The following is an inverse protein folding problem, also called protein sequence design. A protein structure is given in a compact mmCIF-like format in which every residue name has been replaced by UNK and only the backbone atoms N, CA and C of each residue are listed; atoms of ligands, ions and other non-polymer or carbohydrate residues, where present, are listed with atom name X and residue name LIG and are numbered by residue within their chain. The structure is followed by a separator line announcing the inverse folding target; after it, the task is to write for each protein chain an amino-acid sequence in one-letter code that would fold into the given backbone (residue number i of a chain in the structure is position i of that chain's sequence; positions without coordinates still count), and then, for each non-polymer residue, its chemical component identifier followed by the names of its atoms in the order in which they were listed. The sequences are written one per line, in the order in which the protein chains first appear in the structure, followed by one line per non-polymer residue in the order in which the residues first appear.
data_IF_288475833095
#
_entry.id   IF_288475833095
#
_cell.length_a   1.000
_cell.length_b   1.000
_cell.length_c   1.000
_cell.angle_alpha   90.00
_cell.angle_beta   90.00
_cell.angle_gamma   90.00
#
_symmetry.space_group_name_H-M   'P 1'
#
loop_
_entity.id
_entity.type
_entity.pdbx_description
1 polymer ?
#
# COMPACT_ATOMS: atom_id res chain seq x y z
N UNK A 1 44.72 -56.52 64.41
CA UNK A 1 44.02 -58.07 63.47
C UNK A 1 42.06 -57.38 63.73
N UNK A 2 42.52 -57.46 62.10
CA UNK A 2 41.46 -57.02 61.65
C UNK A 2 39.76 -57.46 62.11
N UNK A 3 38.88 -56.86 62.42
CA UNK A 3 37.96 -57.22 62.81
C UNK A 3 36.84 -58.45 61.95
N UNK A 4 37.25 -58.26 60.76
CA UNK A 4 36.60 -59.23 59.42
C UNK A 4 37.28 -60.86 59.92
N UNK A 5 38.52 -60.43 60.49
CA UNK A 5 39.29 -62.25 60.56
C UNK A 5 38.61 -62.77 61.45
N UNK A 6 37.70 -62.19 62.75
CA UNK A 6 37.11 -62.71 64.34
C UNK A 6 35.58 -63.07 63.44
N UNK A 7 35.61 -62.67 62.92
CA UNK A 7 34.23 -62.89 62.28
C UNK A 7 34.05 -64.38 61.00
N UNK A 8 35.01 -64.50 60.25
CA UNK A 8 35.37 -66.03 59.88
C UNK A 8 35.82 -66.60 60.36
N UNK A 9 36.83 -66.43 62.08
CA UNK A 9 37.17 -68.09 62.63
C UNK A 9 36.10 -68.14 63.68
N UNK A 10 34.97 -67.39 63.78
CA UNK A 10 34.11 -67.94 65.17
C UNK A 10 32.70 -68.88 64.70
N UNK A 11 32.79 -70.35 65.40
CA UNK A 11 31.93 -71.43 65.15
C UNK A 11 30.36 -70.91 66.32
N UNK A 12 30.29 -69.95 66.32
CA UNK A 12 28.94 -69.69 67.65
C UNK A 12 27.78 -69.41 66.78
N UNK A 13 26.69 -70.43 67.06
CA UNK A 13 25.46 -70.38 66.47
C UNK A 13 24.87 -69.65 66.71
N UNK A 14 24.68 -68.44 67.99
CA UNK A 14 24.43 -67.40 68.01
C UNK A 14 24.98 -66.32 67.42
N UNK A 15 26.34 -66.25 66.60
CA UNK A 15 26.34 -65.59 65.78
C UNK A 15 26.11 -65.27 64.39
N UNK A 16 25.77 -66.98 63.67
CA UNK A 16 25.11 -67.42 62.89
C UNK A 16 23.61 -66.85 62.78
N UNK A 17 23.08 -67.15 63.92
CA UNK A 17 21.92 -66.84 64.02
C UNK A 17 21.49 -65.33 64.24
N UNK A 18 22.41 -64.22 64.58
CA UNK A 18 22.28 -62.64 64.70
C UNK A 18 22.76 -62.46 63.51
N UNK A 19 23.52 -63.23 62.34
CA UNK A 19 23.73 -62.55 60.86
C UNK A 19 22.76 -63.06 60.07
N UNK A 20 21.77 -64.41 60.23
CA UNK A 20 21.15 -64.73 59.40
C UNK A 20 19.90 -63.33 59.64
N UNK A 21 19.51 -62.93 60.94
CA UNK A 21 18.20 -62.27 60.94
C UNK A 21 18.70 -60.88 60.48
N UNK A 22 19.86 -60.92 60.47
CA UNK A 22 20.47 -59.07 60.05
C UNK A 22 19.97 -58.97 58.54
N UNK A 23 20.32 -60.88 57.86
CA UNK A 23 20.58 -60.44 56.56
C UNK A 23 19.14 -60.35 55.91
N UNK A 24 18.01 -61.17 56.93
CA UNK A 24 16.52 -61.34 56.35
C UNK A 24 16.09 -60.10 56.57
N UNK A 25 16.38 -58.90 57.64
CA UNK A 25 16.01 -57.89 57.65
C UNK A 25 16.64 -56.80 56.31
N UNK A 26 17.30 -56.68 55.64
CA UNK A 26 18.15 -56.28 54.94
C UNK A 26 17.32 -56.79 53.40
N UNK A 27 17.34 -57.79 53.34
CA UNK A 27 16.22 -58.62 52.20
C UNK A 27 14.70 -58.12 52.18
N UNK A 28 14.18 -57.88 53.24
CA UNK A 28 12.70 -57.76 53.23
C UNK A 28 12.50 -56.19 53.29
N UNK A 29 13.64 -55.34 53.89
CA UNK A 29 14.13 -54.33 53.91
C UNK A 29 14.01 -53.28 52.34
N UNK A 30 14.86 -54.50 51.19
CA UNK A 30 15.32 -53.95 50.13
C UNK A 30 13.84 -54.65 49.58
N UNK A 31 13.11 -55.43 49.75
CA UNK A 31 12.00 -55.94 49.07
C UNK A 31 10.82 -54.95 48.95
N UNK A 32 10.71 -54.10 50.44
CA UNK A 32 10.04 -53.12 50.06
C UNK A 32 10.17 -52.05 50.06
N UNK A 33 11.51 -51.63 50.01
CA UNK A 33 11.82 -50.54 49.09
C UNK A 33 11.68 -50.45 47.60
N UNK A 34 12.17 -51.75 47.04
CA UNK A 34 11.78 -51.85 45.51
C UNK A 34 9.94 -52.08 45.07
N UNK A 35 8.94 -52.08 46.06
CA UNK A 35 7.76 -52.82 45.79
C UNK A 35 7.57 -51.25 46.08
N UNK A 36 7.63 -50.30 46.83
CA UNK A 36 7.39 -48.94 47.27
C UNK A 36 7.49 -48.22 46.21
N UNK A 37 8.55 -48.21 45.30
CA UNK A 37 8.80 -47.37 44.20
C UNK A 37 7.72 -47.41 43.21
N UNK A 38 7.50 -46.23 42.71
CA UNK A 38 6.41 -46.03 41.47
C UNK A 38 7.38 -45.42 40.36
N UNK A 39 6.93 -45.43 39.05
CA UNK A 39 7.23 -44.24 37.79
C UNK A 39 5.84 -43.81 37.76
N UNK A 40 6.37 -42.30 38.09
CA UNK A 40 4.84 -41.36 37.70
C UNK A 40 5.72 -40.44 36.37
N UNK A 41 4.60 -40.10 35.68
CA UNK A 41 4.39 -38.91 34.55
C UNK A 41 4.51 -37.57 35.26
N UNK A 42 5.36 -36.55 35.20
CA UNK A 42 4.56 -35.13 35.63
C UNK A 42 4.52 -34.31 34.21
N UNK A 43 3.70 -33.72 34.45
CA UNK A 43 3.44 -32.31 32.97
C UNK A 43 3.69 -30.90 33.87
N UNK A 44 4.53 -30.75 34.22
CA UNK A 44 4.71 -28.98 34.52
C UNK A 44 4.73 -28.28 33.88
N UNK A 45 3.69 -27.36 33.81
CA UNK A 45 3.35 -26.06 33.11
C UNK A 45 3.27 -26.59 31.81
N UNK A 46 3.21 -27.57 30.94
CA UNK A 46 3.04 -28.33 30.05
C UNK A 46 4.09 -29.26 29.49
N UNK A 47 5.31 -29.09 30.08
CA UNK A 47 6.52 -30.13 29.84
C UNK A 47 6.61 -31.14 30.52
N UNK A 48 6.57 -32.54 29.99
CA UNK A 48 6.62 -33.85 30.57
C UNK A 48 7.75 -34.57 31.27
N UNK A 49 7.91 -35.53 32.24
CA UNK A 49 9.15 -35.75 32.34
C UNK A 49 8.54 -37.21 33.42
N UNK A 50 9.73 -38.31 33.32
CA UNK A 50 8.76 -39.46 33.90
C UNK A 50 9.64 -39.46 35.19
N UNK A 51 9.65 -39.49 36.46
CA UNK A 51 10.45 -40.15 37.77
C UNK A 51 10.06 -40.97 38.65
N UNK A 52 10.83 -41.46 38.75
CA UNK A 52 10.64 -42.43 40.11
C UNK A 52 10.27 -41.39 41.79
N UNK A 53 9.23 -42.07 42.75
CA UNK A 53 8.87 -41.73 43.74
C UNK A 53 8.59 -42.74 44.61
N UNK A 54 8.87 -42.70 45.84
CA UNK A 54 8.20 -43.44 47.22
C UNK A 54 6.94 -42.90 47.53
N UNK A 55 6.84 -41.89 47.24
CA UNK A 55 5.26 -40.82 47.91
C UNK A 55 4.28 -42.22 47.94
N UNK A 56 3.47 -41.63 48.74
CA UNK A 56 1.72 -42.21 48.58
C UNK A 56 0.82 -41.13 48.02
N UNK A 57 1.55 -39.61 47.86
CA UNK A 57 0.00 -38.51 47.91
C UNK A 57 1.18 -37.75 46.91
N UNK A 58 -0.21 -37.21 45.93
CA UNK A 58 0.32 -36.04 44.55
C UNK A 58 1.40 -35.35 45.27
N UNK A 59 0.91 -34.45 46.59
CA UNK A 59 1.45 -33.68 46.99
C UNK A 59 3.15 -34.30 47.65
N UNK A 60 3.66 -34.52 47.85
CA UNK A 60 4.81 -35.59 48.51
C UNK A 60 5.70 -35.41 47.16
N UNK A 61 4.90 -36.42 46.18
CA UNK A 61 5.28 -37.08 44.80
C UNK A 61 6.06 -35.22 43.97
N UNK A 62 5.66 -34.69 44.25
CA UNK A 62 5.28 -33.14 43.62
C UNK A 62 6.72 -32.21 44.49
N UNK A 63 6.36 -32.30 46.08
CA UNK A 63 7.67 -31.76 46.39
C UNK A 63 8.81 -32.45 46.67
N UNK A 64 9.41 -34.24 46.42
CA UNK A 64 10.14 -34.55 45.79
C UNK A 64 11.01 -34.50 44.77
N UNK A 65 9.97 -33.93 43.35
CA UNK A 65 10.42 -33.15 42.62
C UNK A 65 10.90 -32.01 42.27
N UNK A 66 11.14 -31.33 43.18
CA UNK A 66 11.26 -29.95 43.61
C UNK A 66 10.20 -28.65 43.62
N UNK A 67 8.83 -29.34 43.49
CA UNK A 67 7.87 -28.60 42.98
C UNK A 67 6.93 -28.29 44.40
N UNK A 68 7.11 -27.09 45.05
CA UNK A 68 6.21 -26.75 45.77
C UNK A 68 5.00 -26.01 45.67
N UNK A 69 3.85 -26.63 46.36
CA UNK A 69 2.02 -26.15 45.76
C UNK A 69 2.05 -25.30 46.48
N UNK A 70 1.15 -24.11 45.44
CA UNK A 70 1.35 -22.92 46.27
C UNK A 70 -0.81 -22.96 46.30
N UNK A 71 -1.77 -22.34 47.29
CA UNK A 71 -2.99 -22.32 46.83
C UNK A 71 -4.01 -22.14 45.79
N UNK A 72 -2.56 -21.64 44.88
CA UNK A 72 -3.73 -21.38 43.31
C UNK A 72 -3.01 -21.86 42.35
N UNK A 73 -2.26 -23.04 42.58
CA UNK A 73 -1.64 -23.51 41.58
C UNK A 73 -2.70 -24.82 41.35
N UNK A 74 -3.38 -25.31 40.10
CA UNK A 74 -3.58 -26.21 39.57
C UNK A 74 -3.13 -27.65 39.44
N UNK A 75 -3.82 -28.04 40.16
CA UNK A 75 -3.09 -30.00 40.11
C UNK A 75 -4.26 -30.85 39.94
N UNK A 76 -3.83 -31.80 39.55
CA UNK A 76 -4.31 -32.86 39.02
C UNK A 76 -3.88 -34.03 39.13
N UNK A 77 -4.10 -35.60 39.51
CA UNK A 77 -4.79 -35.91 40.47
C UNK A 77 -4.81 -34.55 41.50
N UNK A 78 -6.08 -34.62 42.51
CA UNK A 78 -5.76 -33.21 43.56
C UNK A 78 -4.38 -33.93 44.80
N UNK A 79 -4.23 -32.73 45.09
CA UNK A 79 -2.58 -32.60 46.06
C UNK A 79 -2.70 -33.88 47.09
N UNK A 80 -3.67 -34.28 47.68
CA UNK A 80 -4.08 -35.59 48.74
C UNK A 80 -4.54 -37.04 47.96
N UNK A 81 -4.37 -36.91 46.71
CA UNK A 81 -4.77 -38.36 46.02
C UNK A 81 -3.68 -39.15 45.93
N UNK A 82 -4.08 -40.56 46.37
CA UNK A 82 -3.29 -41.69 46.69
C UNK A 82 -2.51 -41.48 44.75
N UNK A 83 -1.21 -41.98 45.00
CA UNK A 83 -0.34 -42.23 43.31
C UNK A 83 -0.41 -43.71 43.70
N UNK A 84 -0.06 -44.47 42.41
CA UNK A 84 -0.10 -45.56 42.22
C UNK A 84 0.84 -45.27 40.86
N UNK A 85 1.87 -46.88 40.42
CA UNK A 85 2.64 -46.99 39.08
C UNK A 85 2.08 -46.61 38.26
N UNK A 86 3.18 -46.24 37.34
CA UNK A 86 2.50 -45.20 35.61
C UNK A 86 1.55 -44.15 36.30
N UNK A 87 0.87 -43.45 36.91
CA UNK A 87 0.20 -42.57 37.17
C UNK A 87 0.47 -41.09 36.61
N UNK A 88 -0.49 -40.34 36.19
CA UNK A 88 0.28 -38.87 35.76
C UNK A 88 -0.17 -37.65 36.55
N UNK A 89 0.68 -37.16 36.91
CA UNK A 89 0.51 -35.30 37.93
C UNK A 89 0.88 -34.50 36.95
N UNK A 90 -0.28 -34.09 36.73
CA UNK A 90 -0.27 -32.27 36.32
C UNK A 90 -0.24 -31.46 36.93
N UNK A 91 0.41 -30.55 37.13
CA UNK A 91 0.56 -29.04 37.44
C UNK A 91 0.88 -28.30 36.93
N UNK A 92 -0.30 -27.09 36.94
CA UNK A 92 0.05 -25.90 36.08
C UNK A 92 0.13 -24.91 37.68
N UNK A 93 1.22 -24.33 37.20
CA UNK A 93 1.33 -22.95 38.64
C UNK A 93 1.10 -21.88 38.49
N UNK A 94 0.30 -21.00 39.18
CA UNK A 94 -0.47 -19.83 39.21
C UNK A 94 1.01 -18.60 38.58
N UNK A 95 0.13 -18.09 37.79
CA UNK A 95 0.85 -16.53 37.06
C UNK A 95 0.00 -15.64 37.79
N UNK A 96 0.96 -14.75 38.12
CA UNK A 96 0.36 -12.76 37.94
C UNK A 96 0.38 -12.77 36.50
N UNK A 97 -0.90 -12.15 36.45
CA UNK A 97 -0.81 -11.26 34.90
C UNK A 97 -1.43 -9.68 34.80
N UNK A 98 -0.48 -8.76 34.48
CA UNK A 98 -1.32 -7.61 34.83
C UNK A 98 -2.22 -7.24 33.60
N UNK A 99 -3.14 -7.36 33.48
CA UNK A 99 -4.60 -6.95 32.12
C UNK A 99 -4.77 -5.47 32.44
N UNK A 100 -4.33 -4.75 31.52
CA UNK A 100 -4.97 -3.59 30.82
C UNK A 100 -6.11 -3.56 30.26
N UNK A 101 -7.10 -3.56 30.64
CA UNK A 101 -8.58 -3.38 29.77
C UNK A 101 -9.27 -1.99 28.75
N UNK A 102 -8.77 -2.16 28.06
CA UNK A 102 -9.23 -0.39 27.89
C UNK A 102 -8.39 0.65 28.23
N UNK A 103 -6.92 -0.07 28.64
CA UNK A 103 -6.09 1.31 29.10
C UNK A 103 -6.54 1.30 30.63
N UNK A 104 -7.24 0.61 31.42
CA UNK A 104 -7.53 0.25 32.45
C UNK A 104 -6.60 -0.89 33.31
N UNK A 105 -5.45 -0.38 33.98
CA UNK A 105 -4.64 -1.89 34.47
C UNK A 105 -5.34 -2.31 35.46
N UNK A 106 -5.15 -3.52 36.01
CA UNK A 106 -5.69 -4.53 36.83
C UNK A 106 -4.57 -5.69 36.81
N UNK A 107 -4.66 -6.63 38.06
CA UNK A 107 -3.53 -8.19 38.20
C UNK A 107 -5.09 -8.80 38.23
N UNK A 108 -4.74 -10.27 37.26
CA UNK A 108 -5.45 -11.59 37.66
C UNK A 108 -4.26 -12.21 38.33
N UNK A 109 -4.93 -13.62 38.42
CA UNK A 109 -4.04 -14.79 38.91
C UNK A 109 -4.80 -16.04 37.43
N UNK A 110 -3.75 -16.48 37.09
CA UNK A 110 -4.22 -17.55 36.18
C UNK A 110 -3.34 -18.78 36.20
N UNK A 111 -3.69 -20.07 35.91
CA UNK A 111 -2.87 -21.33 35.59
C UNK A 111 -2.63 -21.60 33.81
N UNK A 112 -3.35 -20.21 33.36
CA UNK A 112 -3.56 -20.60 31.66
C UNK A 112 -1.59 -20.57 31.40
N UNK A 113 -1.53 -21.80 30.35
CA UNK A 113 0.11 -21.68 29.63
C UNK A 113 0.10 -20.63 28.52
N UNK A 114 -1.25 -20.17 27.59
CA UNK A 114 -1.45 -19.30 27.02
C UNK A 114 -2.08 -18.08 27.08
N UNK A 115 -2.12 -17.13 26.21
CA UNK A 115 -3.05 -16.28 25.92
C UNK A 115 -4.84 -16.47 25.75
N UNK A 116 -4.27 -17.91 24.85
CA UNK A 116 -5.88 -17.83 24.19
C UNK A 116 -6.80 -18.93 25.43
N UNK A 117 -5.39 -19.73 26.58
CA UNK A 117 -6.14 -20.69 27.48
C UNK A 117 -6.79 -19.39 28.61
N UNK A 118 -5.83 -18.31 29.02
CA UNK A 118 -6.36 -17.16 29.72
C UNK A 118 -7.16 -16.92 29.71
N UNK A 119 -7.88 -16.21 28.44
CA UNK A 119 -9.16 -15.80 27.81
C UNK A 119 -10.48 -16.79 29.35
N UNK A 120 -10.52 -17.53 28.94
CA UNK A 120 -11.83 -18.02 29.07
C UNK A 120 -11.46 -18.55 30.64
N UNK A 121 -10.49 -18.94 31.21
CA UNK A 121 -10.03 -18.76 32.54
C UNK A 121 -9.92 -17.01 33.52
N UNK A 122 -9.87 -16.38 32.94
CA UNK A 122 -9.94 -14.90 33.37
C UNK A 122 -11.51 -14.36 33.23
N UNK A 123 -12.41 -15.05 32.69
CA UNK A 123 -14.22 -14.75 32.54
C UNK A 123 -13.42 -13.38 31.66
N UNK A 124 -13.12 -13.24 30.48
CA UNK A 124 -12.81 -12.36 29.46
C UNK A 124 -13.67 -13.04 27.99
N UNK A 125 -14.61 -11.89 27.56
CA UNK A 125 -15.15 -12.14 26.40
C UNK A 125 -14.22 -12.58 25.22
N UNK A 126 -14.71 -13.70 24.46
CA UNK A 126 -14.30 -14.10 23.20
C UNK A 126 -13.71 -13.92 22.36
N UNK A 127 -14.47 -12.77 21.91
CA UNK A 127 -14.22 -11.49 20.64
C UNK A 127 -13.05 -10.39 20.76
N UNK A 128 -12.29 -10.81 22.01
CA UNK A 128 -11.33 -9.62 22.32
C UNK A 128 -10.25 -9.79 21.53
N UNK A 129 -9.58 -8.38 21.29
CA UNK A 129 -8.36 -8.49 20.97
C UNK A 129 -7.53 -8.16 22.20
N UNK A 130 -6.20 -9.41 22.11
CA UNK A 130 -4.93 -9.41 22.78
C UNK A 130 -3.60 -9.01 22.29
N UNK A 131 -2.72 -8.59 23.16
CA UNK A 131 -1.44 -8.09 23.09
C UNK A 131 -0.82 -8.20 24.05
N UNK A 132 0.10 -9.62 23.94
CA UNK A 132 0.87 -10.47 23.10
C UNK A 132 -0.39 -11.20 22.54
N UNK A 133 -0.48 -11.76 21.01
CA UNK A 133 -1.43 -12.76 20.82
C UNK A 133 -1.54 -14.14 21.18
N UNK A 134 -3.21 -14.43 21.07
CA UNK A 134 -3.44 -15.77 21.85
C UNK A 134 -2.80 -16.82 21.91
N UNK A 135 -1.84 -16.80 20.96
CA UNK A 135 -1.14 -18.42 20.75
C UNK A 135 0.21 -18.19 21.65
N UNK A 136 0.41 -16.70 22.03
CA UNK A 136 1.49 -16.43 22.66
C UNK A 136 1.75 -17.21 24.29
N UNK A 137 2.70 -17.81 24.62
CA UNK A 137 2.76 -18.16 25.71
C UNK A 137 2.84 -17.09 27.01
N UNK A 138 2.20 -17.57 27.87
CA UNK A 138 2.37 -16.92 29.32
C UNK A 138 3.94 -17.35 29.73
N UNK A 139 4.65 -16.23 30.75
CA UNK A 139 5.82 -16.68 31.55
C UNK A 139 5.28 -17.17 32.74
N UNK A 140 6.12 -17.53 33.64
CA UNK A 140 5.85 -17.34 35.04
C UNK A 140 6.27 -16.76 36.07
N UNK A 141 7.90 -15.58 35.68
CA UNK A 141 7.97 -15.28 36.09
C UNK A 141 6.69 -13.34 35.99
N UNK A 142 5.84 -13.87 35.18
CA UNK A 142 4.33 -12.54 34.70
C UNK A 142 4.35 -12.43 33.46
N UNK A 143 3.23 -12.14 33.19
CA UNK A 143 3.09 -11.27 31.95
C UNK A 143 1.91 -9.71 32.22
N UNK A 144 2.17 -9.05 30.88
CA UNK A 144 1.45 -7.94 30.83
C UNK A 144 0.25 -8.51 29.81
N UNK A 145 -0.48 -8.33 29.63
CA UNK A 145 -1.82 -8.77 28.11
C UNK A 145 -2.46 -7.44 28.07
N UNK A 146 -2.38 -6.93 27.04
CA UNK A 146 -3.27 -5.68 26.76
C UNK A 146 -4.61 -6.48 26.50
N UNK A 147 -5.60 -5.65 26.56
CA UNK A 147 -6.65 -6.19 26.30
C UNK A 147 -8.13 -5.09 25.57
N UNK A 148 -8.25 -5.21 24.45
CA UNK A 148 -8.78 -4.65 23.67
C UNK A 148 -10.55 -4.57 23.54
N UNK A 149 -11.69 -4.22 24.00
CA UNK A 149 -13.14 -5.06 23.95
C UNK A 149 -13.06 -4.47 21.90
N UNK A 150 -14.02 -5.48 21.77
CA UNK A 150 -14.80 -4.54 20.07
C UNK A 150 -15.59 -3.08 20.38
N UNK A 151 -14.98 -2.34 19.23
CA UNK A 151 -16.03 -1.47 19.07
C UNK A 151 -16.50 -1.43 17.48
N UNK A 152 -17.77 -0.56 17.80
CA UNK A 152 -18.58 -0.58 16.29
C UNK A 152 -18.43 0.53 15.59
N UNK A 153 -17.81 0.45 14.50
CA UNK A 153 -17.14 1.61 13.21
C UNK A 153 -18.26 1.40 11.90
N UNK A 154 -18.45 3.02 11.67
CA UNK A 154 -18.57 2.53 10.31
C UNK A 154 -17.77 2.39 8.93
N UNK A 155 -17.52 1.50 8.16
CA UNK A 155 -16.15 1.36 7.29
C UNK A 155 -16.66 1.51 6.05
N UNK A 156 -15.65 2.09 5.31
CA UNK A 156 -15.66 2.19 3.32
C UNK A 156 -14.34 2.03 3.23
N UNK A 157 -14.04 1.16 2.03
CA UNK A 157 -12.94 0.56 1.36
C UNK A 157 -12.71 0.18 0.38
N UNK A 158 -12.44 0.82 -0.27
CA UNK A 158 -11.56 1.31 -1.84
C UNK A 158 -13.28 1.49 -2.49
N UNK A 159 -13.54 2.62 -1.92
CA UNK A 159 -14.86 3.13 -2.73
C UNK A 159 -16.24 2.27 -2.23
N UNK A 160 -16.48 0.98 -1.39
CA UNK A 160 -17.63 0.53 -1.68
C UNK A 160 -18.69 1.43 -0.43
N UNK A 161 -19.86 1.54 -0.45
CA UNK A 161 -20.45 2.40 0.43
C UNK A 161 -20.03 1.70 2.13
N UNK A 162 -20.04 2.88 3.04
CA UNK A 162 -19.63 2.72 4.62
C UNK A 162 -21.07 1.58 5.22
N UNK A 163 -20.12 0.72 6.08
CA UNK A 163 -21.08 -0.58 6.53
C UNK A 163 -20.32 -0.70 7.89
N UNK A 164 -21.19 -0.85 8.68
CA UNK A 164 -20.98 -1.37 10.56
C UNK A 164 -20.35 -2.55 10.79
N UNK A 165 -19.32 -2.73 10.97
CA UNK A 165 -18.27 -3.61 11.61
C UNK A 165 -18.11 -3.27 13.30
N UNK A 166 -18.15 -4.47 13.78
CA UNK A 166 -18.41 -4.89 14.98
C UNK A 166 -16.64 -5.52 15.34
N UNK A 167 -15.49 -5.02 15.47
CA UNK A 167 -14.52 -6.00 15.99
C UNK A 167 -13.77 -5.42 16.71
N UNK A 168 -12.69 -6.35 17.37
CA UNK A 168 -11.62 -5.54 18.73
C UNK A 168 -10.36 -5.22 17.60
N UNK A 169 -9.83 -3.82 18.20
CA UNK A 169 -8.88 -3.76 17.94
C UNK A 169 -8.40 -2.35 18.46
N UNK A 170 -6.91 -2.13 18.64
CA UNK A 170 -6.74 -1.20 19.53
C UNK A 170 -6.79 0.06 18.42
N UNK A 171 -6.52 0.31 16.98
CA UNK A 171 -6.20 1.88 16.23
C UNK A 171 -6.96 0.77 14.77
N UNK A 172 -7.27 1.92 13.67
CA UNK A 172 -7.81 1.92 12.44
C UNK A 172 -7.11 0.96 11.86
N UNK A 173 -5.45 0.73 11.66
CA UNK A 173 -4.34 0.04 11.22
C UNK A 173 -4.88 -1.37 11.61
N UNK A 174 -4.97 -1.80 12.92
CA UNK A 174 -4.97 -3.02 13.36
C UNK A 174 -6.28 -3.60 12.78
N UNK A 175 -7.45 -2.72 13.21
CA UNK A 175 -8.75 -3.15 12.44
C UNK A 175 -8.95 -3.85 11.39
N UNK A 176 -8.36 -3.00 10.17
CA UNK A 176 -8.30 -3.50 8.73
C UNK A 176 -7.04 -4.65 8.88
N UNK A 177 -5.61 -4.78 9.72
CA UNK A 177 -5.31 -6.00 10.02
C UNK A 177 -6.00 -7.35 9.92
N UNK A 178 -6.86 -7.25 11.54
CA UNK A 178 -7.48 -8.04 11.76
C UNK A 178 -8.93 -8.61 10.53
N UNK A 179 -9.33 -7.69 10.25
CA UNK A 179 -10.45 -7.70 8.86
C UNK A 179 -9.69 -8.32 8.01
N UNK A 180 -8.54 -8.89 7.68
CA UNK A 180 -7.91 -9.51 6.36
C UNK A 180 -7.64 -8.27 5.68
N UNK A 181 -7.44 -6.96 5.66
CA UNK A 181 -7.44 -5.74 4.72
C UNK A 181 -6.76 -5.07 5.01
N UNK A 182 -5.38 -5.24 5.49
CA UNK A 182 -4.44 -4.70 5.89
C UNK A 182 -3.61 -3.07 4.73
N UNK A 183 -3.34 -2.15 5.08
CA UNK A 183 -2.83 -0.75 4.38
C UNK A 183 -1.65 -1.77 3.54
N UNK A 184 -1.45 -1.70 2.23
CA UNK A 184 -0.70 -1.59 1.44
C UNK A 184 0.03 -0.72 0.49
N UNK A 185 1.33 -0.68 0.47
CA UNK A 185 1.80 0.22 -1.34
C UNK A 185 1.44 1.70 -0.70
N UNK A 186 0.27 2.10 -1.46
CA UNK A 186 0.26 3.47 -1.18
C UNK A 186 -1.40 3.66 -0.68
N UNK A 187 -1.67 2.72 -0.24
CA UNK A 187 -3.08 2.89 0.20
C UNK A 187 -2.68 3.84 1.52
N UNK A 188 -4.30 4.66 1.64
CA UNK A 188 -4.44 5.55 2.71
C UNK A 188 -5.95 5.25 3.80
N UNK A 189 -5.61 5.95 5.00
CA UNK A 189 -7.32 6.03 5.56
C UNK A 189 -6.95 7.31 6.29
N UNK A 190 -8.65 7.38 6.47
CA UNK A 190 -9.12 8.80 7.47
C UNK A 190 -9.77 8.03 8.36
N UNK A 191 -9.96 8.02 9.38
CA UNK A 191 -8.76 8.71 10.61
C UNK A 191 -7.08 8.00 9.83
N UNK A 192 -6.17 8.53 10.20
CA UNK A 192 -4.62 7.55 10.19
C UNK A 192 -5.10 6.30 10.87
N UNK A 193 -4.06 5.50 10.55
CA UNK A 193 -3.92 4.02 10.64
C UNK A 193 -3.47 4.31 12.23
N UNK A 194 -2.94 4.99 12.92
CA UNK A 194 -2.41 5.21 14.89
C UNK A 194 -3.63 5.48 15.28
N UNK A 195 -4.96 5.77 15.24
CA UNK A 195 -5.57 6.81 15.91
C UNK A 195 -6.64 5.23 16.24
N UNK A 196 -6.60 5.62 17.34
CA UNK A 196 -7.43 4.59 18.55
C UNK A 196 -8.77 4.57 18.53
N UNK A 197 -9.20 3.43 18.15
CA UNK A 197 -11.02 2.67 17.97
C UNK A 197 -11.91 3.75 18.71
N UNK A 198 -13.09 4.12 18.47
CA UNK A 198 -14.11 4.53 19.39
C UNK A 198 -15.33 3.86 18.51
N UNK A 199 -16.19 3.93 19.14
CA UNK A 199 -17.99 3.64 18.92
C UNK A 199 -18.37 5.00 18.11
N UNK A 200 -18.66 3.94 17.18
CA UNK A 200 -19.39 5.39 16.00
C UNK A 200 -18.45 5.31 15.03
N UNK A 201 -17.27 5.56 14.96
CA UNK A 201 -16.13 5.97 14.55
C UNK A 201 -16.05 5.60 12.59
N UNK A 202 -16.23 6.61 11.94
CA UNK A 202 -16.07 6.71 10.17
C UNK A 202 -14.81 6.43 9.79
N UNK A 203 -14.28 4.97 9.09
CA UNK A 203 -13.32 5.01 8.69
C UNK A 203 -13.31 4.99 7.04
N UNK A 204 -12.95 6.00 6.46
CA UNK A 204 -12.58 5.87 5.06
C UNK A 204 -11.06 5.29 4.34
N UNK A 205 -11.26 3.84 3.71
CA UNK A 205 -10.05 3.49 3.67
C UNK A 205 -9.86 3.37 1.53
N UNK A 206 -8.94 4.32 1.32
CA UNK A 206 -8.82 4.67 0.39
C UNK A 206 -7.52 3.98 -0.63
N UNK A 207 -8.14 2.66 -1.15
CA UNK A 207 -7.03 1.67 -1.62
C UNK A 207 -6.18 2.50 -3.20
N UNK A 208 -4.96 2.56 -3.48
CA UNK A 208 -4.27 2.91 -4.75
C UNK A 208 -2.92 2.19 -4.96
N UNK A 209 -3.17 1.86 -6.20
CA UNK A 209 -2.76 0.46 -6.51
C UNK A 209 -1.91 1.68 -8.39
N UNK A 210 -0.54 1.08 -8.19
CA UNK A 210 0.08 1.43 -9.97
C UNK A 210 0.21 0.00 -10.22
N UNK A 211 -0.37 -0.18 -11.82
CA UNK A 211 -0.11 -1.28 -12.49
C UNK A 211 0.68 -0.80 -13.96
N UNK A 212 1.02 -1.55 -14.25
CA UNK A 212 1.75 -1.55 -15.99
C UNK A 212 0.56 -2.44 -16.18
N UNK A 213 0.33 -1.25 -17.51
CA UNK A 213 -1.02 -1.96 -18.88
C UNK A 213 0.10 -1.31 -19.94
N UNK A 214 0.12 -2.40 -20.61
CA UNK A 214 0.75 -2.42 -22.36
C UNK A 214 -0.29 -2.12 -23.46
N UNK A 215 -0.36 -0.89 -24.11
CA UNK A 215 -1.39 -1.35 -24.69
C UNK A 215 -1.03 -0.78 -26.57
N UNK A 216 -1.37 -1.15 -27.81
CA UNK A 216 -0.83 -1.08 -28.74
C UNK A 216 -1.91 -0.04 -29.53
N UNK A 217 -0.69 1.30 -29.74
CA UNK A 217 -1.30 2.64 -30.23
C UNK A 217 -0.99 2.56 -31.71
N UNK A 218 -1.89 3.72 -32.66
CA UNK A 218 -0.98 4.43 -33.65
C UNK A 218 0.22 5.53 -33.31
N UNK A 219 1.55 4.82 -34.06
CA UNK A 219 2.25 5.45 -34.48
C UNK A 219 2.50 6.57 -35.31
N UNK A 220 2.58 7.98 -35.32
CA UNK A 220 2.38 8.99 -36.29
C UNK A 220 3.64 9.02 -36.75
N UNK A 221 3.25 9.16 -38.32
CA UNK A 221 3.97 9.63 -39.38
C UNK A 221 5.38 10.62 -39.26
N UNK A 222 6.38 9.79 -38.90
CA UNK A 222 7.44 11.50 -38.84
C UNK A 222 7.43 12.63 -40.41
N UNK A 223 7.43 13.68 -40.28
CA UNK A 223 7.75 14.35 -41.21
C UNK A 223 9.24 14.01 -42.31
N UNK A 224 8.92 14.07 -43.33
CA UNK A 224 10.13 14.06 -44.33
C UNK A 224 9.87 15.53 -45.31
N UNK A 225 10.69 16.60 -44.84
CA UNK A 225 10.32 18.27 -44.99
C UNK A 225 11.45 18.46 -46.40
N UNK A 226 10.45 18.55 -47.71
CA UNK A 226 11.34 19.13 -48.65
C UNK A 226 10.81 20.91 -49.02
N UNK A 227 11.79 21.78 -49.00
CA UNK A 227 11.98 22.95 -49.61
C UNK A 227 11.54 22.81 -51.40
N UNK A 228 10.81 23.57 -51.15
CA UNK A 228 10.15 23.97 -52.28
C UNK A 228 10.32 26.03 -52.71
N UNK A 229 11.48 25.94 -53.90
CA UNK A 229 11.82 27.60 -54.03
C UNK A 229 10.50 28.40 -55.28
N UNK A 230 9.57 27.42 -55.25
CA UNK A 230 8.51 28.30 -56.18
C UNK A 230 7.51 28.44 -55.16
N UNK A 231 7.35 27.68 -53.89
CA UNK A 231 5.89 28.07 -53.17
C UNK A 231 6.62 29.36 -51.91
N UNK A 232 5.58 30.27 -51.21
CA UNK A 232 5.98 31.13 -50.43
C UNK A 232 6.32 30.69 -49.53
N UNK A 233 7.05 30.85 -48.56
CA UNK A 233 8.03 30.33 -47.16
C UNK A 233 6.51 30.46 -46.10
N UNK A 234 5.37 31.02 -46.17
CA UNK A 234 3.93 30.59 -45.39
C UNK A 234 3.04 29.69 -45.79
N UNK A 235 3.34 29.30 -46.71
CA UNK A 235 2.71 27.85 -47.12
C UNK A 235 3.27 26.75 -47.03
N UNK A 236 2.47 25.32 -46.34
CA UNK A 236 2.72 24.35 -46.52
C UNK A 236 2.27 23.25 -47.00
N UNK A 237 2.70 22.39 -47.98
CA UNK A 237 1.34 21.27 -48.52
C UNK A 237 2.00 20.13 -48.17
N UNK A 238 1.38 18.96 -47.85
CA UNK A 238 1.52 17.87 -47.75
C UNK A 238 1.69 17.29 -49.01
N UNK A 239 2.47 16.40 -49.53
CA UNK A 239 2.37 15.88 -50.83
C UNK A 239 1.83 14.12 -50.31
N UNK A 240 2.87 13.78 -49.54
CA UNK A 240 2.55 12.08 -49.31
C UNK A 240 2.01 12.31 -47.72
N UNK A 241 0.90 11.58 -47.26
CA UNK A 241 0.06 12.00 -45.90
C UNK A 241 0.87 10.77 -45.14
N UNK A 242 1.94 10.33 -46.15
CA UNK A 242 2.36 8.87 -45.12
C UNK A 242 1.97 7.73 -44.57
N UNK A 243 2.14 6.68 -43.74
CA UNK A 243 1.64 5.30 -43.40
C UNK A 243 1.68 5.61 -41.58
N UNK A 244 0.58 5.41 -40.74
CA UNK A 244 0.53 5.56 -39.48
C UNK A 244 1.31 3.99 -38.89
N UNK A 245 2.41 3.78 -37.94
CA UNK A 245 3.09 2.75 -37.45
C UNK A 245 1.80 2.22 -36.52
N UNK A 246 2.73 1.66 -35.89
CA UNK A 246 1.97 0.70 -34.44
C UNK A 246 3.39 0.91 -33.40
N UNK A 247 3.01 1.06 -32.24
CA UNK A 247 3.81 1.02 -31.09
C UNK A 247 3.06 0.20 -29.52
N UNK A 248 3.98 -0.44 -29.04
CA UNK A 248 3.20 -0.82 -27.87
C UNK A 248 3.55 -0.11 -26.42
N UNK A 249 2.64 0.92 -26.12
CA UNK A 249 3.24 1.65 -25.10
C UNK A 249 2.54 1.18 -24.03
N UNK A 250 3.44 0.94 -23.09
CA UNK A 250 3.67 0.68 -21.38
C UNK A 250 2.96 2.08 -20.60
N UNK A 251 2.26 1.74 -19.72
CA UNK A 251 1.41 2.91 -19.26
C UNK A 251 1.68 2.35 -17.42
N UNK A 252 2.13 3.27 -16.72
CA UNK A 252 1.92 3.39 -15.47
C UNK A 252 0.34 3.40 -15.48
N UNK A 253 -0.29 3.22 -14.95
CA UNK A 253 -2.25 2.74 -14.83
C UNK A 253 -2.29 3.66 -13.39
N UNK A 254 -2.45 4.47 -13.03
CA UNK A 254 -2.97 4.64 -11.46
C UNK A 254 -4.32 4.10 -11.09
N UNK A 255 -4.27 3.19 -10.40
CA UNK A 255 -5.86 3.19 -9.84
C UNK A 255 -6.76 3.53 -8.74
N UNK A 256 -7.53 4.24 -8.25
CA UNK A 256 -7.53 4.64 -6.63
C UNK A 256 -9.13 4.41 -6.69
N UNK A 257 -9.15 3.38 -5.48
CA UNK A 257 -10.90 3.04 -5.05
C UNK A 257 -11.23 1.98 -6.31
N UNK A 258 -10.48 1.28 -7.27
CA UNK A 258 -10.82 0.35 -8.07
C UNK A 258 -10.99 0.78 -9.76
N UNK A 259 -10.65 2.51 -9.34
CA UNK A 259 -11.42 3.24 -11.13
C UNK A 259 -9.83 3.90 -11.51
N UNK A 260 -9.60 3.80 -12.59
CA UNK A 260 -8.68 4.11 -13.09
C UNK A 260 -8.76 6.01 -13.18
N UNK A 261 -7.66 6.61 -12.13
CA UNK A 261 -7.66 7.84 -11.96
C UNK A 261 -6.70 8.66 -13.43
N UNK A 262 -5.94 8.19 -13.55
CA UNK A 262 -5.47 8.21 -15.03
C UNK A 262 -4.16 7.58 -14.98
N UNK A 263 -3.20 7.66 -16.79
CA UNK A 263 -2.05 6.72 -16.98
C UNK A 263 -0.84 7.63 -17.85
N UNK A 264 -0.14 7.35 -17.04
CA UNK A 264 1.48 8.03 -17.89
C UNK A 264 2.33 7.42 -18.34
N UNK A 265 2.54 7.27 -19.63
CA UNK A 265 3.76 6.88 -21.01
C UNK A 265 4.61 6.56 -20.08
N UNK A 266 5.29 5.05 -19.58
CA UNK A 266 6.68 4.82 -19.35
C UNK A 266 7.73 4.44 -20.24
N UNK A 267 7.10 3.98 -20.86
CA UNK A 267 7.72 3.29 -21.81
C UNK A 267 7.02 2.98 -23.58
N UNK A 268 7.58 3.35 -24.41
CA UNK A 268 6.80 2.66 -25.79
C UNK A 268 8.26 1.86 -26.85
N UNK A 269 7.67 1.05 -27.57
CA UNK A 269 8.75 -0.02 -28.23
C UNK A 269 7.94 0.22 -29.59
N UNK A 270 8.20 0.31 -30.88
CA UNK A 270 7.85 0.52 -31.91
C UNK A 270 7.61 -0.94 -32.89
N UNK A 271 6.60 -1.02 -32.61
CA UNK A 271 6.11 -3.06 -33.79
C UNK A 271 6.32 -2.92 -34.95
N UNK A 272 5.18 -1.66 -35.75
CA UNK A 272 5.67 -1.55 -37.21
C UNK A 272 5.74 -0.18 -37.47
N UNK A 273 7.04 0.30 -38.01
CA UNK A 273 7.55 1.94 -38.49
C UNK A 273 6.52 2.33 -38.59
N UNK A 274 6.03 3.66 -38.82
CA UNK A 274 5.36 4.73 -39.58
C UNK A 274 6.07 5.24 -40.54
N UNK A 275 5.48 4.73 -42.38
CA UNK A 275 6.37 5.19 -43.35
C UNK A 275 6.12 6.87 -43.72
N UNK A 276 7.05 8.02 -43.50
CA UNK A 276 6.81 9.28 -43.42
C UNK A 276 6.04 10.06 -44.26
N UNK A 277 5.71 11.12 -43.90
CA UNK A 277 4.75 12.25 -44.26
C UNK A 277 5.88 13.28 -45.47
N UNK A 278 5.60 13.47 -46.19
CA UNK A 278 6.43 14.53 -47.16
C UNK A 278 5.50 15.76 -47.43
N UNK A 279 6.11 16.39 -46.50
CA UNK A 279 5.71 17.90 -46.46
C UNK A 279 6.63 19.13 -47.55
N UNK A 280 5.86 19.17 -48.14
CA UNK A 280 7.02 20.40 -48.67
C UNK A 280 6.37 22.09 -48.13
N UNK A 281 7.57 22.78 -47.91
CA UNK A 281 7.41 24.09 -46.91
C UNK A 281 8.20 24.80 -48.15
N UNK A 282 7.50 25.89 -48.23
CA UNK A 282 8.03 27.13 -49.22
C UNK A 282 9.21 27.60 -49.08
N UNK A 283 9.96 27.66 -49.68
CA UNK A 283 11.28 28.72 -49.39
C UNK A 283 11.91 29.32 -50.58
N UNK A 284 10.53 30.06 -51.06
CA UNK A 284 10.89 30.94 -52.17
C UNK A 284 11.27 32.29 -51.92
N UNK A 285 12.61 32.77 -52.32
CA UNK A 285 13.34 33.88 -51.79
C UNK A 285 12.91 35.11 -52.02
N UNK A 286 12.66 35.95 -50.89
CA UNK A 286 12.27 37.56 -50.77
C UNK A 286 10.33 36.92 -49.91
N UNK A 287 9.72 36.26 -49.76
CA UNK A 287 8.47 35.49 -49.54
C UNK A 287 8.26 35.36 -47.93
N UNK A 288 9.63 35.92 -46.91
CA UNK A 288 9.47 35.78 -45.81
C UNK A 288 8.62 36.77 -45.30
N UNK A 289 7.94 36.10 -44.28
CA UNK A 289 7.21 36.73 -43.82
C UNK A 289 7.50 37.35 -42.04
N UNK A 290 7.40 38.91 -42.01
CA UNK A 290 7.67 38.89 -40.35
C UNK A 290 6.67 38.50 -39.39
N UNK A 291 7.17 38.17 -38.05
CA UNK A 291 6.17 38.07 -36.62
C UNK A 291 5.24 38.98 -36.91
N UNK A 292 3.80 39.02 -36.56
CA UNK A 292 2.85 39.55 -36.64
C UNK A 292 2.53 40.23 -35.67
N UNK A 293 2.88 41.98 -35.89
CA UNK A 293 2.89 42.95 -34.28
C UNK A 293 1.40 43.49 -34.00
N UNK A 294 1.04 43.56 -33.10
CA UNK A 294 -0.60 44.39 -33.02
C UNK A 294 -1.73 42.82 -33.92
N UNK A 295 -2.03 41.62 -33.76
CA UNK A 295 -2.41 40.65 -34.64
C UNK A 295 -4.02 41.33 -33.85
N UNK A 296 -4.36 41.33 -33.10
CA UNK A 296 -5.76 41.59 -32.30
C UNK A 296 -6.36 42.67 -33.07
N UNK A 297 -5.73 43.86 -33.46
CA UNK A 297 -6.07 45.12 -34.10
C UNK A 297 -5.99 45.02 -35.36
N UNK A 298 -4.97 44.04 -35.76
CA UNK A 298 -5.54 43.62 -37.52
C UNK A 298 -6.69 42.97 -37.27
N UNK A 299 -7.20 41.90 -36.72
CA UNK A 299 -7.91 41.26 -36.83
C UNK A 299 -9.23 42.26 -36.72
N UNK A 300 -9.70 42.85 -35.60
CA UNK A 300 -10.46 43.85 -35.13
C UNK A 300 -10.81 44.48 -36.66
N UNK A 301 -9.68 45.18 -37.21
CA UNK A 301 -9.86 46.52 -38.51
C UNK A 301 -10.26 45.43 -39.87
N UNK A 302 -10.20 44.10 -39.81
CA UNK A 302 -10.62 42.94 -40.82
C UNK A 302 -11.96 42.73 -40.61
N UNK A 303 -12.33 42.45 -39.24
CA UNK A 303 -13.49 42.10 -39.36
C UNK A 303 -14.25 43.26 -39.08
N UNK A 304 -14.01 44.92 -38.90
CA UNK A 304 -14.95 45.91 -39.64
C UNK A 304 -15.09 45.49 -41.03
N UNK A 305 -13.79 45.78 -41.82
CA UNK A 305 -13.46 45.76 -43.11
C UNK A 305 -14.15 44.93 -44.24
N UNK A 306 -14.23 43.51 -43.63
CA UNK A 306 -14.45 42.08 -45.09
C UNK A 306 -15.57 41.11 -43.98
N UNK A 307 -15.76 41.61 -43.01
CA UNK A 307 -16.34 40.39 -41.75
C UNK A 307 -15.41 39.44 -40.91
N UNK A 308 -14.05 39.93 -41.49
CA UNK A 308 -13.14 38.70 -40.74
C UNK A 308 -12.19 37.62 -41.92
N UNK A 309 -12.67 37.83 -43.26
CA UNK A 309 -12.52 36.73 -44.06
C UNK A 309 -11.56 37.36 -45.25
N UNK A 310 -10.19 37.19 -44.63
CA UNK A 310 -8.94 37.45 -45.31
C UNK A 310 -8.75 36.92 -46.81
N UNK A 311 -9.92 36.35 -47.40
CA UNK A 311 -9.80 35.55 -48.63
C UNK A 311 -10.73 36.16 -49.88
N UNK A 312 -11.43 37.38 -49.07
CA UNK A 312 -12.21 38.13 -49.75
C UNK A 312 -12.31 38.87 -50.84
N UNK A 313 -12.73 38.35 -52.21
CA UNK A 313 -13.08 39.40 -53.64
C UNK A 313 -14.33 39.41 -53.50
N UNK A 314 -15.14 40.48 -53.45
CA UNK A 314 -16.54 40.97 -53.68
C UNK A 314 -16.96 41.83 -55.02
N UNK A 315 -15.78 41.60 -55.86
CA UNK A 315 -15.58 42.54 -57.34
C UNK A 315 -15.36 44.04 -56.96
N UNK A 316 -15.63 44.87 -55.34
CA UNK A 316 -15.83 46.09 -55.32
C UNK A 316 -14.31 46.31 -56.14
N UNK A 317 -13.41 46.08 -55.89
CA UNK A 317 -12.14 46.59 -56.48
C UNK A 317 -11.19 47.27 -55.43
N UNK A 318 -11.54 46.06 -54.38
CA UNK A 318 -10.85 45.84 -52.71
C UNK A 318 -10.39 44.11 -52.51
N UNK A 319 -9.70 43.98 -51.86
CA UNK A 319 -9.15 42.76 -51.58
C UNK A 319 -8.71 42.31 -50.25
N UNK A 320 -9.19 41.08 -50.01
CA UNK A 320 -8.12 40.75 -48.65
C UNK A 320 -8.83 41.51 -47.36
N UNK A 321 -8.63 40.78 -46.49
CA UNK A 321 -9.12 40.80 -44.88
C UNK A 321 -9.52 42.64 -44.48
N UNK A 322 -8.36 42.86 -45.14
CA UNK A 322 -8.55 44.54 -44.43
C UNK A 322 -8.48 45.38 -45.93
N UNK A 323 -9.53 45.08 -47.10
CA UNK A 323 -9.47 45.39 -48.24
C UNK A 323 -8.65 46.45 -48.61
N UNK A 324 -7.40 46.20 -48.95
CA UNK A 324 -6.77 46.73 -50.10
C UNK A 324 -6.75 46.88 -51.46
N UNK A 325 -6.67 48.41 -52.17
CA UNK A 325 -6.84 48.48 -53.18
C UNK A 325 -5.49 48.24 -54.06
N UNK A 326 -5.75 47.79 -55.35
CA UNK A 326 -4.60 46.75 -56.15
C UNK A 326 -3.49 47.92 -56.40
N UNK A 327 -3.63 49.14 -56.31
CA UNK A 327 -2.19 49.70 -56.40
C UNK A 327 -1.26 49.84 -55.18
N UNK A 328 -1.96 49.96 -54.25
CA UNK A 328 -1.73 50.50 -52.86
C UNK A 328 -0.78 48.57 -52.31
N UNK A 329 -1.40 47.77 -52.83
CA UNK A 329 -1.19 46.21 -53.08
C UNK A 329 0.40 45.96 -53.24
N UNK A 330 0.42 46.26 -54.96
CA UNK A 330 1.70 46.32 -55.46
C UNK A 330 2.36 47.56 -55.24
N UNK A 331 2.47 48.94 -54.82
CA UNK A 331 3.17 49.93 -54.27
C UNK A 331 3.87 49.33 -53.24
N UNK A 332 2.95 48.72 -52.28
CA UNK A 332 3.63 48.37 -50.67
C UNK A 332 4.35 46.89 -50.75
N UNK A 333 4.48 46.91 -51.75
CA UNK A 333 5.21 45.27 -52.48
C UNK A 333 4.94 43.87 -51.87
N UNK A 334 3.71 43.77 -51.99
CA UNK A 334 2.58 42.86 -51.56
C UNK A 334 3.05 41.64 -52.87
N UNK A 335 2.77 42.06 -54.18
CA UNK A 335 3.51 41.07 -55.53
C UNK A 335 4.47 40.01 -55.04
N UNK A 336 5.38 40.04 -54.15
CA UNK A 336 6.11 39.58 -53.59
C UNK A 336 5.64 38.25 -53.44
N UNK A 337 4.33 38.30 -52.55
CA UNK A 337 3.13 37.13 -51.65
C UNK A 337 2.65 36.86 -52.91
N UNK A 338 1.93 37.66 -53.72
CA UNK A 338 0.51 37.37 -54.01
C UNK A 338 0.26 37.94 -55.03
N UNK A 339 -0.32 38.18 -56.26
CA UNK A 339 -0.78 39.02 -57.23
C UNK A 339 -2.05 39.89 -56.80
N UNK A 340 -2.35 39.29 -56.07
CA UNK A 340 -3.94 39.72 -55.37
C UNK A 340 -3.60 39.86 -53.44
N UNK A 341 -4.27 41.06 -52.87
CA UNK A 341 -4.19 40.63 -51.31
C UNK A 341 -5.18 39.29 -51.07
N UNK A 342 -6.15 39.37 -51.47
CA UNK A 342 -7.10 38.04 -51.16
C UNK A 342 -6.31 36.82 -51.92
N UNK A 343 -5.66 36.65 -52.52
CA UNK A 343 -4.33 35.37 -52.60
C UNK A 343 -3.35 35.02 -51.64
N UNK A 344 -2.62 36.41 -50.85
CA UNK A 344 -1.92 36.01 -50.06
C UNK A 344 -2.33 35.76 -48.50
N UNK A 345 -1.74 34.86 -47.73
CA UNK A 345 -1.95 34.57 -46.48
C UNK A 345 -2.45 36.18 -45.48
N UNK A 346 -3.02 35.76 -44.64
CA UNK A 346 -3.22 37.04 -43.04
C UNK A 346 -1.76 37.30 -43.16
N UNK A 347 -0.93 36.62 -42.65
CA UNK A 347 0.57 37.44 -42.25
C UNK A 347 0.77 37.89 -43.38
N UNK A 348 0.85 37.68 -44.79
CA UNK A 348 1.80 38.13 -45.40
C UNK A 348 0.75 39.17 -45.98
N UNK A 349 -0.58 39.82 -45.49
CA UNK A 349 -1.27 40.59 -46.25
C UNK A 349 -0.99 41.83 -44.62
N UNK A 350 -0.78 41.01 -43.36
CA UNK A 350 -0.39 41.84 -42.47
C UNK A 350 0.86 42.62 -42.45
N UNK A 351 1.93 42.25 -42.34
CA UNK A 351 3.39 42.26 -43.33
C UNK A 351 3.38 43.59 -44.00
N UNK A 352 2.27 43.40 -45.25
CA UNK A 352 2.38 44.74 -46.31
C UNK A 352 0.90 45.78 -45.68
N UNK A 353 0.34 45.56 -44.80
CA UNK A 353 -0.73 46.16 -43.80
C UNK A 353 0.76 47.37 -42.88
N UNK A 354 1.29 46.85 -41.77
CA UNK A 354 2.51 47.55 -41.70
C UNK A 354 3.05 48.38 -42.08
N UNK A 355 4.03 48.03 -43.45
CA UNK A 355 4.50 48.91 -44.01
C UNK A 355 3.47 50.31 -44.54
N UNK A 356 2.05 49.66 -44.69
CA UNK A 356 1.10 51.01 -45.38
C UNK A 356 1.23 51.78 -44.50
N UNK A 357 0.62 51.22 -42.69
CA UNK A 357 0.33 52.01 -41.44
C UNK A 357 1.58 52.46 -41.30
N UNK A 358 3.12 52.08 -41.68
CA UNK A 358 3.96 52.90 -41.02
C UNK A 358 4.51 54.52 -42.15
N UNK A 359 3.74 54.39 -42.94
CA UNK A 359 4.28 55.49 -44.03
C UNK A 359 2.67 56.35 -43.87
N UNK A 360 1.63 55.85 -43.99
CA UNK A 360 0.31 56.85 -43.69
C UNK A 360 -0.31 56.90 -42.31
N UNK A 361 -0.07 56.10 -41.42
CA UNK A 361 -1.15 55.67 -40.06
C UNK A 361 -2.03 55.07 -40.08
N UNK A 362 -2.71 55.19 -39.51
CA UNK A 362 -4.13 54.15 -39.44
C UNK A 362 -5.14 54.81 -40.58
N UNK A 363 -4.60 55.74 -41.04
CA UNK A 363 -5.52 57.03 -41.37
C UNK A 363 -6.21 56.26 -42.97
N UNK A 364 -5.65 55.21 -43.17
CA UNK A 364 -5.18 54.03 -44.72
C UNK A 364 -6.62 53.44 -44.24
N UNK A 365 -7.28 53.44 -43.12
CA UNK A 365 -8.66 52.96 -42.87
C UNK A 365 -9.84 53.40 -42.20
N UNK A 366 -10.03 54.63 -42.66
CA UNK A 366 -10.69 56.01 -41.77
C UNK A 366 -11.76 55.60 -41.24
N UNK A 367 -13.30 54.57 -41.88
CA UNK A 367 -14.03 54.22 -41.45
C UNK A 367 -13.87 53.21 -40.49
N UNK A 368 -13.09 52.09 -40.61
CA UNK A 368 -12.78 51.13 -39.57
C UNK A 368 -12.24 51.38 -38.31
N UNK A 369 -11.11 51.99 -38.49
CA UNK A 369 -10.29 52.73 -37.59
C UNK A 369 -10.77 54.07 -36.07
N UNK A 370 -11.17 54.53 -37.20
CA UNK A 370 -12.26 55.19 -35.96
C UNK A 370 -13.84 54.65 -35.15
N UNK A 371 -14.09 53.88 -36.09
CA UNK A 371 -14.86 53.14 -35.10
C UNK A 371 -14.21 52.08 -34.01
N UNK A 372 -13.17 51.45 -34.54
CA UNK A 372 -12.22 50.42 -33.07
C UNK A 372 -11.66 51.59 -32.37
N UNK A 373 -11.77 52.90 -32.63
CA UNK A 373 -10.86 53.87 -31.34
C UNK A 373 -9.02 53.78 -31.63
N UNK A 374 -8.43 53.20 -32.89
CA UNK A 374 -7.47 52.91 -33.30
C UNK A 374 -6.69 54.19 -33.74
N UNK A 375 -5.64 54.85 -33.50
CA UNK A 375 -4.93 56.30 -33.45
C UNK A 375 -3.37 55.90 -34.08
#
# INVERSE_FOLDING_TARGET
MHALTKINSSRSPMLYGAIAAMLVTLIVGAGVAIMSKKQVTFVIDGAKFVASTMRGDVRGALKDAGYGLSSRDDVSPSAGAQISDGSTITLNRAREVSLIIDGTPSKAWTTALTVAEAIPKLNLPGDVFTSPSRPSPLPLEGAQLLITNPRTVELSDNGVPASLVRLAAPTVGELLQVQGHPLVNQDFVEPAASTPLTDGMKITVTRKVVENRTERIPLDPPENIIEDQTLNMSRTVVENPGVPGTQDVTFAVSIVNGKEAGKDPIKSTVIVPAQPKTIRKGAKPGTEVPPVQNGATWDALAKCESGGNWAINTGNGFYGGIQFDQNTWERQGGTRYAPRADLATREEQIAIAAVTQSRQGWGAWPACTSRLGIS
#
